data_IF_309265542240
#
_entry.id   IF_309265542240
#
_cell.length_a   1.000
_cell.length_b   1.000
_cell.length_c   1.000
_cell.angle_alpha   90.00
_cell.angle_beta   90.00
_cell.angle_gamma   90.00
#
_symmetry.space_group_name_H-M   'P 1'
#
loop_
_entity.id
_entity.type
_entity.pdbx_description
1 polymer ?
#
# COMPACT_ATOMS: atom_id res chain seq x y z
N UNK A 1 -17.09 4.25 -28.28
CA UNK A 1 -16.09 3.71 -27.88
C UNK A 1 -15.62 3.90 -26.32
N UNK A 2 -15.74 3.09 -25.27
CA UNK A 2 -15.22 3.28 -23.79
C UNK A 2 -15.84 4.70 -23.02
N UNK A 3 -17.04 3.77 -22.36
CA UNK A 3 -17.51 5.20 -21.25
C UNK A 3 -16.86 4.05 -20.04
N UNK A 4 -15.37 5.11 -19.55
CA UNK A 4 -15.08 4.36 -18.06
C UNK A 4 -16.02 4.52 -16.66
N UNK A 5 -16.55 3.16 -16.96
CA UNK A 5 -17.23 2.62 -15.65
C UNK A 5 -16.52 3.46 -14.34
N UNK A 6 -17.32 4.93 -14.26
CA UNK A 6 -17.46 5.53 -12.53
C UNK A 6 -18.90 5.17 -12.25
N UNK A 7 -18.68 4.06 -11.34
CA UNK A 7 -20.43 3.95 -10.77
C UNK A 7 -20.21 3.00 -9.38
N UNK A 8 -20.50 3.63 -8.58
CA UNK A 8 -20.75 2.62 -7.38
C UNK A 8 -19.93 2.53 -5.98
N UNK A 9 -18.56 3.33 -5.76
CA UNK A 9 -17.72 3.02 -4.56
C UNK A 9 -18.37 4.72 -3.40
N UNK A 10 -18.81 5.57 -3.90
CA UNK A 10 -19.04 6.37 -2.69
C UNK A 10 -19.82 6.82 -1.94
N UNK A 11 -20.73 5.69 -1.66
CA UNK A 11 -21.47 5.29 -0.34
C UNK A 11 -21.63 3.73 0.12
N UNK A 12 -20.41 3.21 1.31
CA UNK A 12 -20.36 2.49 2.06
C UNK A 12 -19.39 2.78 3.36
N UNK A 13 -18.59 3.40 3.29
CA UNK A 13 -17.44 3.14 4.07
C UNK A 13 -17.00 4.20 4.55
N UNK A 14 -17.28 5.56 4.91
CA UNK A 14 -16.66 5.96 5.97
C UNK A 14 -17.69 6.86 7.36
N UNK A 15 -18.12 5.95 8.09
CA UNK A 15 -18.49 6.25 9.51
C UNK A 15 -17.39 7.31 9.75
N UNK A 16 -17.76 8.44 10.58
CA UNK A 16 -16.62 9.12 11.37
C UNK A 16 -16.61 8.19 12.34
N UNK A 17 -15.21 7.81 13.16
CA UNK A 17 -15.63 7.42 13.87
C UNK A 17 -15.59 8.15 15.30
N UNK A 18 -16.72 7.99 15.73
CA UNK A 18 -17.63 9.23 17.01
C UNK A 18 -16.65 8.52 18.29
N UNK A 19 -15.65 9.59 18.71
CA UNK A 19 -15.15 9.52 20.11
C UNK A 19 -16.12 9.25 20.98
N UNK A 20 -16.82 8.92 22.31
CA UNK A 20 -17.12 9.30 22.86
C UNK A 20 -16.81 10.05 24.18
N UNK A 21 -17.76 11.32 24.43
CA UNK A 21 -17.22 12.25 25.35
C UNK A 21 -16.81 12.13 26.69
N UNK A 22 -16.77 10.71 26.62
CA UNK A 22 -16.20 10.33 28.53
C UNK A 22 -14.94 9.76 28.31
N UNK A 23 -13.93 10.85 28.17
CA UNK A 23 -12.38 10.92 27.60
C UNK A 23 -11.68 9.80 28.27
N UNK A 24 -12.12 8.63 28.12
CA UNK A 24 -10.91 7.40 27.95
C UNK A 24 -10.98 6.68 26.29
N UNK A 25 -10.35 7.75 26.41
CA UNK A 25 -10.35 6.80 24.70
C UNK A 25 -9.62 5.37 24.82
N UNK A 26 -10.09 4.45 24.51
CA UNK A 26 -9.36 2.87 24.57
C UNK A 26 -8.28 3.08 24.42
N UNK A 27 -7.33 2.49 25.26
CA UNK A 27 -5.73 2.89 25.23
C UNK A 27 -5.42 2.12 23.69
N UNK A 28 -5.45 2.98 22.85
CA UNK A 28 -4.63 2.53 21.78
C UNK A 28 -3.72 2.16 21.62
N UNK A 29 -3.51 0.40 21.81
CA UNK A 29 -2.61 -0.32 22.24
C UNK A 29 -1.61 0.10 20.50
N UNK A 30 -0.78 0.81 20.77
CA UNK A 30 0.42 1.34 19.86
C UNK A 30 1.49 -0.32 19.67
N UNK A 31 2.13 -0.98 18.76
CA UNK A 31 2.81 -1.86 19.41
C UNK A 31 4.26 -1.41 19.53
N UNK A 32 4.51 -1.75 20.54
CA UNK A 32 5.51 -1.30 21.12
C UNK A 32 6.94 -0.86 20.58
N UNK A 33 6.83 -1.32 19.59
CA UNK A 33 7.79 -1.85 18.63
C UNK A 33 7.35 -2.64 17.52
N UNK A 34 7.24 -2.65 15.83
CA UNK A 34 6.74 -3.22 15.03
C UNK A 34 8.01 -3.32 14.10
N UNK A 35 8.93 -4.09 14.40
CA UNK A 35 10.36 -4.42 13.61
C UNK A 35 9.95 -4.95 12.11
N UNK A 36 10.60 -3.81 11.14
CA UNK A 36 10.37 -4.17 9.84
C UNK A 36 10.64 -5.17 9.97
N UNK A 37 10.67 -6.05 8.77
CA UNK A 37 10.77 -7.42 7.94
C UNK A 37 12.75 -6.88 7.28
N UNK A 38 13.43 -7.85 8.12
CA UNK A 38 14.68 -7.66 7.21
C UNK A 38 14.44 -8.59 5.91
N UNK A 39 14.54 -7.58 5.28
CA UNK A 39 14.40 -7.57 3.38
C UNK A 39 15.45 -7.46 2.92
N UNK A 40 16.15 -8.22 2.09
CA UNK A 40 17.33 -8.20 1.08
C UNK A 40 16.51 -7.32 -0.11
N UNK A 41 17.81 -6.70 -1.17
CA UNK A 41 17.53 -5.70 -2.22
C UNK A 41 17.18 -6.53 -3.24
N UNK A 42 17.27 -7.72 -3.26
CA UNK A 42 16.98 -9.05 -4.50
C UNK A 42 15.38 -9.38 -3.76
N UNK A 43 15.08 -9.68 -2.79
CA UNK A 43 13.06 -9.57 -2.35
C UNK A 43 12.63 -8.28 -2.52
N UNK A 44 13.16 -7.06 -2.41
CA UNK A 44 12.10 -6.03 -2.65
C UNK A 44 12.07 -5.75 -4.02
N UNK A 45 13.52 -5.84 -4.86
CA UNK A 45 13.30 -5.63 -6.08
C UNK A 45 12.37 -7.05 -7.23
N UNK A 46 12.61 -8.04 -6.56
CA UNK A 46 11.83 -9.21 -7.23
C UNK A 46 10.35 -9.07 -6.79
N UNK A 47 9.80 -8.43 -5.40
CA UNK A 47 8.37 -7.87 -5.19
C UNK A 47 7.87 -6.50 -5.89
N UNK A 48 8.96 -6.06 -6.27
CA UNK A 48 8.82 -4.31 -7.41
C UNK A 48 8.01 -5.35 -8.64
N UNK A 49 9.01 -5.80 -8.72
CA UNK A 49 8.75 -6.70 -10.02
C UNK A 49 7.31 -7.31 -10.71
N UNK A 50 6.92 -8.22 -9.32
CA UNK A 50 6.17 -8.90 -9.82
C UNK A 50 4.32 -7.95 -9.72
N UNK A 51 4.60 -6.27 -9.45
CA UNK A 51 3.38 -5.20 -9.61
C UNK A 51 3.41 -5.02 -11.05
N UNK A 52 2.09 -4.58 -11.06
CA UNK A 52 1.67 -4.22 -12.83
C UNK A 52 2.12 -2.65 -13.07
N UNK A 53 3.00 -2.70 -14.21
CA UNK A 53 4.02 -1.85 -14.27
C UNK A 53 2.80 -0.27 -14.25
N UNK A 54 2.07 -0.16 -13.86
CA UNK A 54 1.23 1.21 -13.87
C UNK A 54 1.53 1.22 -11.87
N UNK A 55 1.37 0.30 -11.41
CA UNK A 55 1.43 0.75 -10.25
C UNK A 55 3.29 0.57 -9.45
N UNK A 56 3.72 -0.01 -10.35
CA UNK A 56 5.39 0.00 -9.79
C UNK A 56 5.33 1.73 -10.16
N UNK A 57 5.60 2.11 -11.38
CA UNK A 57 5.47 3.23 -11.88
C UNK A 57 5.16 4.51 -10.68
N UNK A 58 4.18 4.82 -10.58
CA UNK A 58 3.78 4.81 -9.44
C UNK A 58 4.31 5.46 -7.95
N UNK A 59 4.64 4.25 -7.80
CA UNK A 59 5.64 3.52 -6.63
C UNK A 59 7.01 4.26 -6.33
N UNK A 60 7.54 3.71 -7.26
CA UNK A 60 9.05 4.63 -7.58
C UNK A 60 9.26 6.21 -7.91
N UNK A 61 8.21 6.61 -8.48
CA UNK A 61 8.16 7.84 -8.16
C UNK A 61 8.03 8.41 -6.88
N UNK A 62 6.56 7.85 -5.98
CA UNK A 62 6.42 8.62 -4.79
C UNK A 62 7.57 7.64 -3.69
N UNK A 63 8.24 6.24 -3.50
CA UNK A 63 9.06 6.45 -2.42
C UNK A 63 10.77 6.64 -2.65
N UNK A 64 11.00 6.37 -4.39
CA UNK A 64 12.20 6.41 -4.24
C UNK A 64 12.71 7.86 -4.89
N UNK A 65 11.87 8.48 -6.01
CA UNK A 65 11.91 9.57 -6.10
C UNK A 65 11.52 10.91 -5.19
N UNK A 66 10.96 10.57 -4.34
CA UNK A 66 10.25 11.15 -3.59
C UNK A 66 9.46 12.52 -4.14
N UNK A 67 8.82 11.92 -5.53
CA UNK A 67 7.55 13.22 -5.95
C UNK A 67 6.40 13.01 -5.21
N UNK A 68 5.77 14.08 -4.90
CA UNK A 68 4.44 14.43 -4.33
C UNK A 68 3.47 14.05 -5.43
N UNK A 69 2.45 13.67 -4.83
CA UNK A 69 1.48 13.07 -5.40
C UNK A 69 0.45 14.00 -6.61
N UNK A 70 0.60 15.33 -6.61
CA UNK A 70 0.90 16.41 -7.90
C UNK A 70 1.62 16.10 -8.80
N UNK A 71 2.66 16.26 -8.34
CA UNK A 71 3.79 16.16 -9.32
C UNK A 71 4.16 15.17 -10.07
N UNK A 72 3.65 13.62 -9.27
CA UNK A 72 3.67 12.52 -9.98
C UNK A 72 2.21 12.70 -11.14
N UNK A 73 1.03 13.11 -10.95
CA UNK A 73 0.11 13.48 -11.82
C UNK A 73 0.10 14.26 -13.03
N UNK A 74 1.13 15.52 -13.15
CA UNK A 74 1.85 15.86 -13.82
C UNK A 74 2.97 15.20 -14.98
N UNK A 75 3.41 14.78 -14.01
CA UNK A 75 4.41 13.47 -14.88
C UNK A 75 3.83 12.71 -15.96
N UNK A 76 2.93 11.72 -15.00
CA UNK A 76 2.23 10.46 -15.63
C UNK A 76 0.67 10.87 -16.91
N UNK A 77 0.75 12.09 -16.76
CA UNK A 77 -0.33 13.19 -17.49
C UNK A 77 -1.62 12.42 -16.92
N UNK A 78 -1.53 12.15 -15.43
CA UNK A 78 -3.25 11.06 -14.81
C UNK A 78 -3.73 11.89 -13.56
N UNK A 79 -5.03 12.03 -13.58
CA UNK A 79 -5.85 12.76 -12.46
C UNK A 79 -5.56 12.25 -11.43
N UNK A 80 -5.14 13.13 -10.24
CA UNK A 80 -4.35 13.28 -8.86
C UNK A 80 -5.37 11.85 -8.27
N UNK A 81 -6.71 11.49 -8.28
CA UNK A 81 -7.26 10.39 -7.87
C UNK A 81 -6.82 9.51 -8.39
N UNK A 82 -6.35 9.02 -9.41
CA UNK A 82 -6.14 8.29 -9.84
C UNK A 82 -4.33 7.73 -9.54
N UNK A 83 -3.67 8.55 -9.56
CA UNK A 83 -2.62 8.46 -8.32
C UNK A 83 -2.50 8.18 -7.40
N UNK A 84 -3.61 8.67 -6.11
CA UNK A 84 -3.59 8.22 -4.98
C UNK A 84 -4.59 7.12 -5.23
N UNK A 85 -5.35 6.23 -6.22
CA UNK A 85 -5.77 5.14 -5.97
C UNK A 85 -4.90 4.03 -6.61
N UNK A 86 -4.17 4.22 -7.00
CA UNK A 86 -2.78 3.39 -7.91
C UNK A 86 -2.05 2.98 -7.23
N UNK A 87 -1.40 4.21 -5.92
CA UNK A 87 -1.15 4.46 -4.89
C UNK A 87 -1.13 3.56 -3.93
N UNK A 88 -2.47 3.51 -3.38
CA UNK A 88 -3.18 2.57 -2.43
C UNK A 88 -3.09 1.53 -2.63
N UNK A 89 -3.81 0.91 -3.92
CA UNK A 89 -3.63 -0.07 -4.23
C UNK A 89 -1.97 -1.06 -4.64
N UNK A 90 -0.98 -0.56 -5.40
CA UNK A 90 -0.05 -0.60 -4.90
C UNK A 90 0.61 -1.35 -3.95
N UNK A 91 0.60 -0.20 -2.79
CA UNK A 91 0.72 -0.59 -1.49
C UNK A 91 0.32 -1.87 -0.68
N UNK A 92 -1.49 -2.12 -1.27
CA UNK A 92 -1.54 -3.03 -0.61
C UNK A 92 -1.13 -4.64 -1.31
N UNK A 93 -0.90 -4.51 -3.12
CA UNK A 93 -0.53 -5.45 -3.28
C UNK A 93 0.80 -5.64 -3.00
N UNK A 94 2.12 -4.87 -3.00
CA UNK A 94 3.03 -5.14 -2.40
C UNK A 94 3.26 -5.62 -1.35
N UNK A 95 2.37 -5.37 -0.49
CA UNK A 95 2.42 -5.97 1.12
C UNK A 95 2.06 -7.71 1.00
N UNK A 96 1.10 -7.85 0.21
CA UNK A 96 0.36 -8.80 -0.07
C UNK A 96 1.64 -9.94 -0.67
N UNK A 97 2.58 -9.54 -1.78
CA UNK A 97 4.07 -10.33 -2.03
C UNK A 97 4.43 -10.70 -1.19
N UNK A 98 4.81 -9.26 -0.19
CA UNK A 98 5.99 -9.92 0.65
C UNK A 98 5.61 -10.47 1.81
N UNK A 99 4.35 -10.79 2.27
CA UNK A 99 4.08 -11.20 3.34
C UNK A 99 3.45 -12.75 2.99
N UNK A 100 3.92 -12.84 1.39
CA UNK A 100 3.89 -14.36 1.39
C UNK A 100 5.38 -14.78 0.86
N UNK A 101 6.19 -14.26 0.68
CA UNK A 101 7.45 -14.25 0.75
C UNK A 101 8.07 -14.69 1.92
N UNK A 102 7.74 -14.15 2.96
CA UNK A 102 7.95 -14.54 4.26
C UNK A 102 7.27 -15.95 4.65
N UNK A 103 6.40 -16.95 4.30
CA UNK A 103 5.82 -17.87 4.90
C UNK A 103 6.72 -19.09 4.16
N UNK A 104 7.36 -19.23 3.04
CA UNK A 104 8.06 -20.15 2.77
C UNK A 104 9.45 -20.47 3.60
N UNK A 105 10.20 -19.83 3.68
CA UNK A 105 11.28 -19.87 4.63
C UNK A 105 11.19 -20.49 6.20
N UNK A 106 9.99 -20.12 6.87
CA UNK A 106 9.53 -20.85 8.15
C UNK A 106 8.94 -22.13 8.15
N UNK A 107 9.05 -22.60 6.99
CA UNK A 107 8.74 -24.02 7.19
C UNK A 107 9.71 -25.24 6.71
N UNK A 108 11.13 -24.71 6.60
CA UNK A 108 12.16 -25.76 6.78
C UNK A 108 13.23 -25.62 8.22
N UNK A 109 12.59 -24.46 9.14
CA UNK A 109 13.11 -24.47 10.44
C UNK A 109 12.78 -25.21 11.64
N UNK A 110 11.64 -26.38 11.29
CA UNK A 110 11.18 -26.74 12.45
C UNK A 110 11.12 -28.59 12.14
N UNK A 111 12.41 -28.96 11.10
CA UNK A 111 12.72 -29.83 11.04
C UNK A 111 14.04 -30.34 11.08
N UNK A 112 14.48 -30.17 12.34
CA UNK A 112 15.91 -30.20 13.14
C UNK A 112 15.91 -30.75 14.55
#
# INVERSE_FOLDING_TARGET
MLNVSNKNHRKAQARPVLVPLNGHEPSRVIPMHVRPPQLTAVEVLSALDALSTEHRLVLILAVVEGFTCKEIAAICSLPIGTVMSRLSRGRAELRKILVYSQCEEQSTASVS
#
